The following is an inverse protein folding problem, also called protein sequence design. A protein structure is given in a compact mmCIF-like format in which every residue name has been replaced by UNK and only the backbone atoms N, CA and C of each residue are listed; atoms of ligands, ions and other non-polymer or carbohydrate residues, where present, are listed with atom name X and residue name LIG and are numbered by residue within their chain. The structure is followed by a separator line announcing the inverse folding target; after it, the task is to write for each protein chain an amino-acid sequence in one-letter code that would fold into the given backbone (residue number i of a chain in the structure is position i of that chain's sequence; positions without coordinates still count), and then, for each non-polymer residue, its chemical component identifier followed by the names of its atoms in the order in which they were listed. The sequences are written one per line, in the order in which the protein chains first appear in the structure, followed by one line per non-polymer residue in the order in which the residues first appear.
data_IF_296748072719
#
_entry.id   IF_296748072719
#
_cell.length_a   1.000
_cell.length_b   1.000
_cell.length_c   1.000
_cell.angle_alpha   90.00
_cell.angle_beta   90.00
_cell.angle_gamma   90.00
#
_symmetry.space_group_name_H-M   'P 1'
#
loop_
_entity.id
_entity.type
_entity.pdbx_description
1 polymer ?
#
# COMPACT_ATOMS: atom_id res chain seq x y z
N UNK A 1 16.70 6.99 1.59
CA UNK A 1 15.88 6.55 2.20
C UNK A 1 15.13 5.76 1.46
N UNK A 2 14.60 3.97 0.96
CA UNK A 2 13.84 3.54 0.25
C UNK A 2 12.82 3.21 1.56
N UNK A 3 11.89 3.62 0.27
CA UNK A 3 10.33 2.93 1.15
C UNK A 3 9.71 1.56 -0.15
N UNK A 4 9.22 0.00 0.96
CA UNK A 4 8.37 -0.39 -0.06
C UNK A 4 6.41 -0.34 0.42
N UNK A 5 5.85 0.01 -0.56
CA UNK A 5 4.65 0.17 -0.56
C UNK A 5 3.88 -0.65 -0.81
N UNK A 6 2.66 -0.85 -0.10
CA UNK A 6 1.55 -2.38 -0.45
C UNK A 6 0.49 -2.06 -0.46
N UNK A 7 -0.26 -2.95 -0.69
CA UNK A 7 -1.89 -2.91 -0.13
C UNK A 7 -2.71 -4.05 -0.32
N UNK A 8 -4.14 -4.10 0.25
CA UNK A 8 -4.83 -5.18 -0.19
C UNK A 8 -4.47 -6.66 0.37
N UNK A 9 -4.03 -6.49 1.39
CA UNK A 9 -3.09 -8.36 1.82
C UNK A 9 -4.80 -8.86 2.21
N UNK A 10 -5.31 -8.81 2.83
CA UNK A 10 -6.92 -9.34 2.85
C UNK A 10 -6.23 -10.72 3.56
N UNK A 11 -5.64 -10.48 4.30
CA UNK A 11 -5.35 -12.03 5.32
C UNK A 11 -4.55 -12.63 4.57
N UNK A 12 -3.79 -12.96 3.58
CA UNK A 12 -3.04 -13.74 3.04
C UNK A 12 -2.09 -13.97 3.44
N UNK A 13 -1.81 -15.28 4.35
CA UNK A 13 -0.28 -15.53 4.72
C UNK A 13 0.48 -15.53 3.46
N UNK A 14 0.05 -16.42 2.53
CA UNK A 14 1.33 -16.85 1.46
C UNK A 14 1.67 -15.49 0.40
N UNK A 15 0.49 -14.58 0.31
CA UNK A 15 0.89 -13.00 -0.24
C UNK A 15 2.08 -12.42 0.99
N UNK A 16 1.70 -12.32 2.02
CA UNK A 16 1.77 -11.08 2.90
C UNK A 16 3.85 -11.75 3.14
N UNK A 17 3.72 -13.32 3.32
CA UNK A 17 5.32 -13.91 3.18
C UNK A 17 6.16 -13.36 1.91
N UNK A 18 5.53 -13.39 1.04
CA UNK A 18 6.21 -12.95 -0.38
C UNK A 18 6.41 -11.19 -0.34
N UNK A 19 5.35 -10.43 0.07
CA UNK A 19 5.73 -9.07 0.13
C UNK A 19 7.22 -8.74 1.50
N UNK A 20 6.46 -10.01 2.54
CA UNK A 20 8.44 -9.86 3.36
C UNK A 20 9.46 -10.33 2.82
N UNK A 21 9.41 -10.96 1.79
CA UNK A 21 10.55 -11.48 0.99
C UNK A 21 10.89 -10.10 0.07
N UNK A 22 9.83 -9.70 -0.56
CA UNK A 22 10.32 -8.49 -1.26
C UNK A 22 10.93 -7.31 -0.25
N UNK A 23 10.57 -6.78 0.71
CA UNK A 23 10.78 -5.99 1.51
C UNK A 23 12.08 -6.18 1.91
N UNK A 24 12.92 -7.19 2.09
CA UNK A 24 14.23 -7.54 2.59
C UNK A 24 14.77 -7.82 1.66
N UNK A 25 14.55 -8.33 0.12
CA UNK A 25 15.52 -8.36 -1.31
C UNK A 25 15.54 -7.02 -1.78
N UNK A 26 14.53 -5.69 -1.55
CA UNK A 26 14.99 -4.70 -2.09
C UNK A 26 15.96 -3.59 -1.11
N UNK A 27 16.13 -4.50 0.10
CA UNK A 27 16.73 -3.54 1.05
C UNK A 27 16.13 -2.13 1.14
N UNK A 28 15.10 -2.22 1.68
CA UNK A 28 14.08 -1.52 2.10
C UNK A 28 14.18 -0.59 3.78
N UNK A 29 13.78 0.33 3.75
CA UNK A 29 14.40 0.74 5.30
C UNK A 29 12.75 1.31 6.10
N UNK A 30 11.22 0.96 5.04
CA UNK A 30 9.87 0.92 5.67
C UNK A 30 9.48 0.72 4.55
N UNK A 31 7.91 -0.35 5.61
CA UNK A 31 7.09 -0.72 4.88
C UNK A 31 5.61 0.53 5.14
N UNK A 32 5.08 0.73 3.98
CA UNK A 32 3.44 1.77 3.65
C UNK A 32 3.05 0.63 3.52
N UNK A 33 2.08 0.54 4.17
CA UNK A 33 0.89 -0.20 4.21
C UNK A 33 -0.55 0.47 3.63
N UNK A 34 -1.03 0.41 2.96
CA UNK A 34 -2.42 1.38 2.39
C UNK A 34 -3.75 0.50 2.89
N UNK A 35 -3.66 -0.16 4.04
CA UNK A 35 -4.88 -0.41 4.44
C UNK A 35 -5.08 -2.34 3.76
N UNK A 36 -6.49 -2.43 4.57
CA UNK A 36 -7.11 -3.88 4.06
C UNK A 36 -6.20 -4.98 4.38
N UNK A 37 -5.74 -5.24 5.46
CA UNK A 37 -4.85 -5.87 6.08
C UNK A 37 -5.32 -7.32 6.34
N UNK A 38 -5.83 -7.67 7.42
CA UNK A 38 -6.35 -8.81 8.17
C UNK A 38 -8.01 -9.28 7.24
N UNK A 39 -8.81 -8.85 7.17
CA UNK A 39 -10.37 -9.41 6.38
C UNK A 39 -10.36 -8.75 5.25
N UNK A 40 -10.73 -10.07 4.67
CA UNK A 40 -11.11 -10.41 2.89
C UNK A 40 -12.04 -9.61 2.34
N UNK A 41 -13.18 -8.98 3.14
CA UNK A 41 -14.05 -8.21 2.46
C UNK A 41 -15.02 -8.99 2.04
N UNK A 42 -16.46 -8.75 2.51
CA UNK A 42 -17.54 -9.36 2.01
C UNK A 42 -17.74 -9.61 0.68
N UNK A 43 -17.34 -9.09 -0.29
CA UNK A 43 -17.51 -9.20 -1.67
C UNK A 43 -16.26 -9.72 -2.22
N UNK A 44 -15.36 -9.70 -1.84
CA UNK A 44 -14.37 -10.71 -2.63
C UNK A 44 -14.13 -12.44 -2.28
N UNK A 45 -13.97 -12.96 -2.97
CA UNK A 45 -13.43 -14.38 -2.50
C UNK A 45 -12.04 -14.29 -1.59
N UNK A 46 -11.85 -15.40 -0.65
CA UNK A 46 -10.92 -15.71 0.29
C UNK A 46 -9.11 -15.74 -0.85
N UNK A 47 -8.59 -14.52 -0.34
CA UNK A 47 -7.36 -14.89 -1.52
C UNK A 47 -6.62 -16.31 -0.73
N UNK A 48 -5.28 -16.50 -1.15
CA UNK A 48 -5.06 -17.64 -1.67
C UNK A 48 -4.14 -17.80 0.06
N UNK A 49 -4.26 -18.89 0.95
CA UNK A 49 -3.85 -18.90 2.45
C UNK A 49 -3.95 -17.98 3.24
N UNK A 50 -5.63 -17.70 3.02
CA UNK A 50 -6.45 -17.03 4.10
C UNK A 50 -5.81 -17.46 5.82
N UNK A 51 -4.87 -16.64 6.32
CA UNK A 51 -4.87 -17.34 7.82
C UNK A 51 -4.67 -16.00 8.42
N UNK A 52 -5.15 -14.85 8.99
CA UNK A 52 -5.13 -13.42 9.00
C UNK A 52 -3.47 -13.18 10.66
N UNK A 53 -4.40 -14.75 11.45
CA UNK A 53 -3.44 -14.81 12.23
C UNK A 53 -1.82 -14.78 12.01
N UNK A 54 -1.54 -15.59 11.08
CA UNK A 54 -0.27 -15.90 10.38
C UNK A 54 0.39 -14.29 10.03
N UNK A 55 -0.90 -13.50 9.35
CA UNK A 55 -0.57 -12.42 9.12
C UNK A 55 -0.26 -11.11 10.16
N UNK A 56 -0.70 -11.46 11.11
CA UNK A 56 -0.55 -10.64 12.43
C UNK A 56 1.15 -11.09 12.80
N UNK A 57 1.22 -12.45 13.11
CA UNK A 57 2.48 -12.48 13.22
C UNK A 57 3.67 -11.71 12.58
N UNK A 58 3.64 -12.14 11.66
CA UNK A 58 4.24 -11.50 10.50
C UNK A 58 5.12 -9.91 10.82
N UNK A 59 3.50 -9.62 10.36
CA UNK A 59 3.69 -8.06 10.75
C UNK A 59 4.53 -7.90 11.64
N UNK A 60 3.75 -8.08 13.02
CA UNK A 60 4.28 -7.49 14.44
C UNK A 60 5.38 -7.29 14.36
N UNK A 61 6.21 -8.59 13.71
CA UNK A 61 7.93 -8.48 13.97
C UNK A 61 8.70 -7.31 13.04
N UNK A 62 7.74 -6.47 12.30
CA UNK A 62 8.27 -5.45 11.54
C UNK A 62 7.69 -4.19 12.19
N UNK A 63 6.96 -4.14 12.86
CA UNK A 63 6.19 -3.10 13.86
C UNK A 63 6.85 -1.68 13.71
N UNK A 64 8.06 -1.76 14.13
CA UNK A 64 9.11 -0.34 13.90
C UNK A 64 9.13 0.16 12.49
N UNK A 65 9.04 -0.70 11.36
CA UNK A 65 9.38 -0.22 10.60
C UNK A 65 8.19 0.07 9.58
N UNK A 66 7.10 -0.20 10.19
CA UNK A 66 5.13 -0.17 9.52
C UNK A 66 4.84 1.22 9.43
N UNK A 67 4.52 1.87 8.73
CA UNK A 67 3.89 3.04 8.22
C UNK A 67 2.26 2.61 7.77
N UNK A 68 1.30 2.62 8.52
CA UNK A 68 -0.36 2.00 8.03
C UNK A 68 -0.77 3.23 7.96
N UNK A 69 -1.86 2.68 6.29
CA UNK A 69 -3.21 3.82 6.89
C UNK A 69 -4.60 2.67 6.87
N UNK A 70 -5.39 3.32 7.47
CA UNK A 70 -7.12 2.63 7.76
C UNK A 70 -7.43 2.15 6.38
N UNK A 71 -7.88 1.13 5.93
CA UNK A 71 -9.03 0.43 5.02
C UNK A 71 -10.29 0.99 5.51
N UNK A 72 -10.70 0.06 4.40
CA UNK A 72 -12.30 -0.22 4.79
C UNK A 72 -12.43 -0.85 5.33
N UNK A 73 -11.50 -2.29 5.65
CA UNK A 73 -11.94 -3.16 6.51
C UNK A 73 -10.95 -3.23 7.45
N UNK A 74 -10.68 -2.51 8.01
CA UNK A 74 -10.00 -2.03 9.30
C UNK A 74 -10.62 -1.87 10.41
N UNK A 75 -10.83 -2.61 11.36
CA UNK A 75 -11.84 -1.77 12.76
C UNK A 75 -10.90 -2.12 13.79
N UNK A 76 -11.26 -1.40 14.80
CA UNK A 76 -10.90 -1.49 16.69
C UNK A 76 -10.17 -2.76 16.82
N UNK A 77 -11.22 -4.15 16.50
CA UNK A 77 -10.37 -5.37 16.96
C UNK A 77 -9.26 -5.47 15.99
N UNK A 78 -8.45 -5.00 15.08
CA UNK A 78 -7.19 -5.21 14.27
C UNK A 78 -6.17 -4.26 15.02
N UNK A 79 -6.49 -3.02 15.66
CA UNK A 79 -5.82 -2.19 16.71
C UNK A 79 -5.12 -3.33 17.77
N UNK A 80 -6.13 -3.97 18.37
CA UNK A 80 -6.35 -4.80 19.07
C UNK A 80 -4.77 -5.87 18.96
N UNK A 81 -4.72 -6.66 17.82
CA UNK A 81 -3.63 -7.33 17.19
C UNK A 81 -2.46 -7.23 17.27
N UNK A 82 -3.16 -6.15 16.11
CA UNK A 82 -1.75 -5.44 15.26
C UNK A 82 -0.86 -4.23 16.67
N UNK A 83 0.77 -4.54 16.15
CA UNK A 83 1.34 -3.91 17.37
C UNK A 83 2.12 -2.71 16.73
N UNK A 84 1.43 -2.27 15.79
CA UNK A 84 1.58 -0.44 14.96
C UNK A 84 0.29 0.15 14.24
N UNK A 85 0.05 1.06 14.41
CA UNK A 85 -1.28 2.26 14.15
C UNK A 85 -1.65 1.46 12.87
N UNK A 86 -3.10 1.62 12.77
CA UNK A 86 -4.19 0.69 11.24
C UNK A 86 -5.20 1.69 11.44
N UNK A 87 -4.98 2.66 12.23
CA UNK A 87 -6.65 3.39 12.35
C UNK A 87 -6.31 5.16 12.12
N UNK A 88 -5.07 5.04 11.78
CA UNK A 88 -5.07 6.45 10.62
C UNK A 88 -5.81 6.63 9.36
N UNK A 89 -6.96 7.22 8.92
CA UNK A 89 -7.73 8.09 7.51
C UNK A 89 -6.61 8.38 6.65
N UNK A 90 -5.37 8.89 7.18
CA UNK A 90 -4.72 9.17 6.31
C UNK A 90 -3.06 9.67 6.79
N UNK A 91 -1.96 9.77 6.14
CA UNK A 91 -0.53 9.90 6.59
C UNK A 91 -0.21 10.94 5.48
N UNK A 92 0.21 12.01 5.77
CA UNK A 92 1.19 13.35 5.33
C UNK A 92 2.80 12.77 5.05
N UNK A 93 3.31 12.58 3.87
CA UNK A 93 4.63 12.70 4.13
C UNK A 93 5.58 13.48 3.09
N UNK A 94 6.34 14.12 3.67
CA UNK A 94 7.28 15.18 2.83
C UNK A 94 8.31 14.80 1.79
N UNK A 95 7.60 15.04 0.17
CA UNK A 95 8.89 14.80 -0.35
C UNK A 95 9.54 16.02 -1.31
N UNK A 96 10.41 16.85 -0.80
CA UNK A 96 11.07 17.85 -1.12
C UNK A 96 10.37 18.83 -0.80
N UNK A 97 9.12 19.60 -2.16
CA UNK A 97 9.06 20.74 -1.76
C UNK A 97 6.91 20.21 -2.12
N UNK A 98 6.87 18.44 -2.13
CA UNK A 98 5.84 18.26 -2.31
C UNK A 98 4.90 17.64 -1.52
N UNK A 99 3.87 17.18 -1.02
CA UNK A 99 3.48 16.09 0.05
C UNK A 99 2.66 14.84 -0.79
N UNK A 100 3.67 14.35 -0.59
CA UNK A 100 2.44 12.66 -0.67
C UNK A 100 1.17 12.45 0.51
N UNK A 101 0.51 13.08 0.07
CA UNK A 101 -0.95 12.50 0.65
C UNK A 101 -1.13 10.73 0.73
N UNK A 102 -1.19 9.64 1.82
CA UNK A 102 -1.29 8.58 1.67
C UNK A 102 -2.61 8.56 2.56
N UNK A 103 -3.42 7.46 1.62
CA UNK A 103 -4.64 7.13 2.06
C UNK A 103 -5.01 5.21 1.50
N UNK A 104 -6.24 5.14 1.70
CA UNK A 104 -6.54 3.80 1.65
C UNK A 104 -7.00 3.85 -0.09
N UNK A 105 -8.05 4.91 0.11
CA UNK A 105 -9.14 5.26 -1.48
C UNK A 105 -10.30 4.94 -1.43
N UNK A 106 -11.20 4.56 0.08
CA UNK A 106 -12.24 4.47 0.41
C UNK A 106 -13.16 6.29 0.76
N UNK A 107 -12.27 6.77 1.60
CA UNK A 107 -12.67 8.02 1.57
C UNK A 107 -12.40 9.42 1.27
N UNK A 108 -10.84 9.17 1.07
CA UNK A 108 -10.07 10.12 0.00
C UNK A 108 -9.53 9.30 -1.06
N UNK A 109 -9.90 9.97 -2.24
CA UNK A 109 -9.35 9.49 -4.30
C UNK A 109 -9.64 10.92 -5.55
N UNK A 110 -9.76 10.14 -6.56
CA UNK A 110 -9.57 10.77 -7.16
C UNK A 110 -11.23 11.87 -7.94
N UNK A 111 -12.36 10.95 -6.86
CA UNK A 111 -13.75 11.59 -7.03
C UNK A 111 -13.70 12.13 -5.79
N UNK A 112 -13.13 12.29 -4.78
CA UNK A 112 -13.23 12.88 -3.22
C UNK A 112 -11.63 13.66 -2.72
N UNK A 113 -11.02 14.42 -3.79
CA UNK A 113 -9.81 14.83 -3.38
C UNK A 113 -9.76 15.51 -1.82
N UNK A 114 -8.70 15.05 -1.23
CA UNK A 114 -8.35 15.90 -0.44
C UNK A 114 -7.53 17.18 -0.50
N UNK A 115 -7.30 18.15 0.52
CA UNK A 115 -6.47 19.52 0.07
C UNK A 115 -5.56 18.85 -0.30
N UNK A 116 -4.56 19.09 -1.74
CA UNK A 116 -3.86 18.91 -2.29
C UNK A 116 -3.16 20.51 -2.76
N UNK A 117 -2.09 20.32 -2.78
CA UNK A 117 -1.18 22.10 -3.57
C UNK A 117 -1.18 20.73 -4.93
N UNK A 118 -0.72 22.28 -5.93
CA UNK A 118 0.16 21.93 -7.03
C UNK A 118 1.54 20.63 -6.90
N UNK A 119 1.46 20.38 -8.26
CA UNK A 119 2.31 18.94 -7.70
C UNK A 119 2.52 17.87 -6.63
N UNK A 120 1.43 17.69 -5.78
CA UNK A 120 1.13 16.86 -4.48
C UNK A 120 1.20 15.55 -4.89
N UNK A 121 0.97 14.45 -4.20
CA UNK A 121 1.22 13.45 -4.95
C UNK A 121 -0.27 12.56 -3.90
N UNK A 122 -1.04 11.86 -4.67
CA UNK A 122 -2.06 10.96 -4.13
C UNK A 122 -1.84 10.14 -4.07
N UNK A 123 -1.40 9.22 -3.14
CA UNK A 123 -1.23 7.56 -2.99
C UNK A 123 -2.39 6.89 -2.13
N UNK A 124 -3.10 6.13 -3.29
CA UNK A 124 -4.39 5.09 -2.59
C UNK A 124 -3.86 3.74 -3.07
N UNK A 125 -4.79 2.48 -2.47
CA UNK A 125 -4.69 1.25 -2.92
C UNK A 125 -6.71 1.13 -3.00
N UNK A 126 -6.90 0.00 -2.61
CA UNK A 126 -8.47 -0.28 -2.56
C UNK A 126 -9.31 -0.53 -3.36
N UNK A 127 -8.88 0.19 -4.76
CA UNK A 127 -9.30 -0.21 -6.79
C UNK A 127 -8.75 -1.78 -6.96
N UNK A 128 -7.54 -2.18 -5.83
CA UNK A 128 -7.03 -3.16 -6.44
C UNK A 128 -6.14 -3.36 -7.87
N UNK A 129 -6.31 -2.31 -8.65
CA UNK A 129 -5.40 -1.86 -9.58
C UNK A 129 -4.20 -1.29 -9.83
N UNK A 130 -3.19 -1.50 -9.83
CA UNK A 130 -2.26 -0.44 -10.46
C UNK A 130 -2.43 0.35 -11.30
N UNK A 131 -1.65 1.70 -10.70
CA UNK A 131 -2.06 3.15 -11.44
C UNK A 131 -1.30 4.15 -11.28
N UNK A 132 -0.71 4.89 -12.11
CA UNK A 132 0.22 6.16 -12.10
C UNK A 132 -0.82 7.35 -13.19
N UNK A 133 -1.17 8.27 -13.13
CA UNK A 133 -1.81 8.92 -13.62
C UNK A 133 -1.27 10.56 -13.38
N UNK A 134 -0.80 11.48 -14.06
CA UNK A 134 -0.60 13.16 -14.32
C UNK A 134 -1.76 13.77 -14.47
N UNK A 135 -2.70 14.59 -13.38
CA UNK A 135 -3.50 14.96 -13.80
C UNK A 135 -3.40 16.61 -13.93
N UNK A 136 -1.73 17.13 -14.38
CA UNK A 136 -1.48 18.45 -14.11
C UNK A 136 -1.23 19.10 -13.08
N UNK A 137 -2.04 19.28 -12.02
CA UNK A 137 -2.61 19.76 -10.41
C UNK A 137 -1.52 18.80 -9.52
N UNK A 138 -1.87 17.45 -9.46
CA UNK A 138 -1.87 16.50 -8.47
C UNK A 138 -1.10 15.11 -9.37
N UNK A 139 -0.65 14.40 -9.06
CA UNK A 139 -0.31 12.62 -9.61
C UNK A 139 -0.74 11.70 -8.19
N UNK A 140 -1.38 10.90 -9.06
CA UNK A 140 -2.16 9.66 -8.40
C UNK A 140 -1.41 8.62 -8.84
N UNK A 141 -1.55 7.79 -7.65
CA UNK A 141 -0.33 6.73 -8.05
C UNK A 141 -1.28 5.95 -6.85
N UNK A 142 -1.52 4.39 -7.21
CA UNK A 142 -1.58 2.75 -6.52
C UNK A 142 -1.01 1.81 -7.15
N UNK A 143 -0.66 1.39 -5.85
CA UNK A 143 -0.03 -0.15 -6.07
C UNK A 143 -0.33 -1.07 -6.71
N UNK A 144 -1.69 -1.16 -6.75
CA UNK A 144 -2.74 -2.38 -6.90
C UNK A 144 -2.60 -3.24 -5.61
N UNK A 145 -3.43 -4.49 -5.71
CA UNK A 145 -3.17 -5.20 -4.79
C UNK A 145 -1.88 -6.49 -4.62
N UNK A 146 -1.23 -6.89 -3.43
CA UNK A 146 -0.48 -7.73 -3.42
C UNK A 146 -1.40 -9.18 -3.64
N UNK A 147 -2.31 -9.38 -2.98
CA UNK A 147 -3.18 -10.67 -3.17
C UNK A 147 -4.22 -10.78 -3.97
N UNK A 148 -5.35 -10.03 -4.26
CA UNK A 148 -6.32 -9.84 -5.23
C UNK A 148 -6.60 -8.83 -6.03
N UNK A 149 -5.27 -8.65 -7.10
CA UNK A 149 -5.38 -7.53 -8.21
C UNK A 149 -6.90 -8.02 -9.11
N UNK A 150 -7.28 -7.04 -9.33
CA UNK A 150 -8.40 -6.85 -10.18
C UNK A 150 -7.83 -6.23 -11.81
N UNK A 151 -8.66 -6.41 -12.48
CA UNK A 151 -8.56 -5.96 -14.27
C UNK A 151 -7.61 -7.06 -14.80
N UNK A 152 -6.98 -7.60 -14.50
CA UNK A 152 -5.60 -8.88 -14.69
C UNK A 152 -4.54 -8.30 -14.85
N UNK A 153 -4.67 -6.94 -13.92
CA UNK A 153 -3.36 -6.80 -13.05
C UNK A 153 -2.39 -8.26 -12.62
N UNK A 154 -1.09 -7.44 -12.13
CA UNK A 154 -0.31 -8.47 -11.44
C UNK A 154 -0.06 -8.03 -10.02
N UNK A 155 0.29 -9.52 -9.34
CA UNK A 155 0.38 -9.13 -7.90
C UNK A 155 1.16 -8.78 -7.47
N UNK A 156 1.54 -6.95 -7.12
CA UNK A 156 2.58 -6.29 -6.60
C UNK A 156 2.50 -5.76 -5.69
N UNK A 157 3.43 -4.74 -5.94
CA UNK A 157 3.95 -3.75 -4.83
C UNK A 157 4.91 -2.40 -5.57
N UNK A 158 4.90 -1.38 -5.02
CA UNK A 158 5.61 -0.33 -5.50
C UNK A 158 6.81 0.35 -4.16
N UNK A 159 8.00 0.40 -4.73
CA UNK A 159 9.16 1.20 -4.31
C UNK A 159 9.22 2.73 -4.68
N UNK A 160 10.03 3.40 -3.27
CA UNK A 160 10.33 4.69 -3.87
C UNK A 160 11.47 4.68 -2.87
N UNK A 161 12.93 5.58 -3.91
CA UNK A 161 13.93 5.56 -3.73
C UNK A 161 14.09 6.98 -4.52
N UNK A 162 15.10 8.17 -4.25
CA UNK A 162 15.21 8.86 -4.90
C UNK A 162 14.44 9.53 -5.61
N UNK A 163 13.66 9.94 -5.12
CA UNK A 163 12.36 10.70 -6.26
C UNK A 163 11.75 9.39 -7.23
N UNK A 164 11.99 8.34 -7.47
CA UNK A 164 11.56 7.58 -8.40
C UNK A 164 11.01 6.60 -8.13
N UNK A 165 9.57 6.27 -8.17
CA UNK A 165 8.74 5.54 -8.23
C UNK A 165 8.41 4.01 -8.74
N UNK A 166 8.54 3.15 -8.51
CA UNK A 166 8.47 1.85 -9.54
C UNK A 166 7.67 1.27 -8.91
N UNK A 167 6.96 0.39 -9.63
CA UNK A 167 6.28 -0.87 -9.42
C UNK A 167 6.32 -2.02 -10.36
N UNK A 168 6.28 -2.98 -9.20
CA UNK A 168 7.09 -4.55 -9.56
C UNK A 168 6.00 -5.40 -9.30
N UNK A 169 6.27 -6.49 -10.06
CA UNK A 169 5.63 -7.77 -9.54
C UNK A 169 5.89 -8.27 -8.39
N UNK A 170 5.65 -9.30 -7.73
CA UNK A 170 6.05 -10.32 -6.25
C UNK A 170 7.19 -10.86 -7.14
N UNK A 171 7.90 -11.06 -8.11
CA UNK A 171 9.10 -11.81 -8.24
C UNK A 171 10.25 -10.52 -8.47
N UNK A 172 9.87 -9.63 -8.14
CA UNK A 172 10.73 -8.28 -8.54
C UNK A 172 10.91 -7.92 -9.53
N UNK A 173 10.28 -7.77 -10.72
CA UNK A 173 10.28 -7.40 -12.13
C UNK A 173 9.87 -6.05 -12.33
N UNK A 174 10.49 -5.31 -13.02
CA UNK A 174 9.76 -3.81 -13.06
C UNK A 174 9.01 -3.81 -14.14
N UNK A 175 7.45 -3.10 -13.75
CA UNK A 175 6.65 -2.98 -14.67
C UNK A 175 6.26 -2.05 -14.92
N UNK A 176 6.48 -0.94 -14.00
CA UNK A 176 6.59 0.86 -14.86
C UNK A 176 7.13 1.58 -13.35
N UNK A 177 7.48 2.72 -14.38
CA UNK A 177 8.51 3.64 -13.50
C UNK A 177 7.71 5.18 -13.24
N UNK A 178 8.13 5.85 -12.60
CA UNK A 178 7.88 7.29 -12.26
C UNK A 178 8.65 8.16 -11.74
N UNK A 179 9.12 9.23 -12.16
CA UNK A 179 10.38 9.80 -11.73
C UNK A 179 9.73 11.30 -11.47
N UNK A 180 9.54 11.83 -10.52
CA UNK A 180 9.03 12.91 -10.13
C UNK A 180 10.29 14.07 -10.55
N UNK A 181 9.56 15.08 -11.32
CA UNK A 181 10.45 16.09 -11.73
C UNK A 181 10.91 17.38 -11.34
#
# INVERSE_FOLDING_TARGET
MKFLIASDIHGSAYYCRKLIECYHNENTNRLILLGDILYHGPRNDLPQDYAPKEVIEMLNKLKNEILCVRGNCEAEVDQMVLDFPVLADYALMPLGNRIMFITHGHIFNEQHLPPLKDGDILLHGHTHVPKCVDYGTYTYMNPGSISIPKENSHHGYMTLENDVFRWKDINGNLINEYSLR
#
